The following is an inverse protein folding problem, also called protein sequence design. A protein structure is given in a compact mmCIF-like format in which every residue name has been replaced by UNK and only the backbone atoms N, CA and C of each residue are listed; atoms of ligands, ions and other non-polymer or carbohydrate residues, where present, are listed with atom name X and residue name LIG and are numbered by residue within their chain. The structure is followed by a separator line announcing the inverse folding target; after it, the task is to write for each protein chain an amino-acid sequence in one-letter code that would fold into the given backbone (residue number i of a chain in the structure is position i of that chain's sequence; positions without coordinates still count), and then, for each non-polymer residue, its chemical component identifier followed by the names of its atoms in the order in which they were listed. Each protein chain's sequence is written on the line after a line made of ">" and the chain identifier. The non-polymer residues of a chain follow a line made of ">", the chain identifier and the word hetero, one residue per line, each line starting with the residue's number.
data_IF_627773920801
#
_entry.id   IF_627773920801
#
_cell.length_a   1.000
_cell.length_b   1.000
_cell.length_c   1.000
_cell.angle_alpha   90.00
_cell.angle_beta   90.00
_cell.angle_gamma   90.00
#
_symmetry.space_group_name_H-M   'P 1'
#
loop_
_entity.id
_entity.type
_entity.pdbx_description
1 polymer ?
#
# COMPACT_ATOMS: atom_id res chain seq x y z
N UNK A 1 1.77 -6.60 13.57
CA UNK A 1 0.70 -5.89 12.89
C UNK A 1 -0.25 -5.85 13.69
N UNK A 2 -0.57 -6.80 14.51
CA UNK A 2 -1.96 -6.69 14.81
C UNK A 2 -2.24 -5.62 16.21
N UNK A 3 -0.47 -5.26 17.31
CA UNK A 3 0.05 -4.68 18.17
C UNK A 3 -0.17 -3.04 17.87
N UNK A 4 -0.24 -2.67 16.16
CA UNK A 4 -0.41 -0.99 16.46
C UNK A 4 -2.10 -0.85 16.14
N UNK A 5 -3.23 -1.77 16.27
CA UNK A 5 -3.91 -1.78 16.30
C UNK A 5 -4.87 -0.82 17.67
N UNK A 6 -4.18 -1.25 18.94
CA UNK A 6 -4.42 -0.05 19.81
C UNK A 6 -3.75 1.12 19.57
N UNK A 7 -2.65 1.47 19.35
CA UNK A 7 -2.09 2.60 18.94
C UNK A 7 -3.32 3.67 18.41
N UNK A 8 -3.64 2.55 16.73
CA UNK A 8 -4.37 3.55 16.07
C UNK A 8 -6.17 3.94 16.37
N UNK A 9 -6.30 2.84 17.81
CA UNK A 9 -7.33 3.12 18.21
C UNK A 9 -7.70 4.47 19.22
N UNK A 10 -6.08 4.24 19.80
CA UNK A 10 -5.79 5.84 21.01
C UNK A 10 -6.12 7.09 20.39
N UNK A 11 -5.23 6.84 19.17
CA UNK A 11 -5.54 8.50 18.07
C UNK A 11 -6.79 8.68 17.55
N UNK A 12 -7.67 7.22 17.75
CA UNK A 12 -9.30 7.52 17.18
C UNK A 12 -9.83 8.17 18.17
N UNK A 13 -9.78 8.42 20.00
CA UNK A 13 -10.29 9.84 20.31
C UNK A 13 -9.98 11.10 20.43
N UNK A 14 -8.79 11.08 19.49
CA UNK A 14 -9.18 12.52 19.11
C UNK A 14 -10.55 12.95 18.24
N UNK A 15 -11.00 13.61 18.62
CA UNK A 15 -12.33 14.30 17.89
C UNK A 15 -11.95 14.64 16.22
N UNK A 16 -10.78 15.32 16.21
CA UNK A 16 -10.28 15.58 14.65
C UNK A 16 -10.25 14.88 14.13
N UNK A 17 -9.68 13.61 14.31
CA UNK A 17 -9.47 12.69 13.77
C UNK A 17 -10.52 11.78 13.17
N UNK A 18 -11.54 11.78 14.61
CA UNK A 18 -12.56 10.42 14.25
C UNK A 18 -13.66 10.64 13.59
N UNK A 19 -13.48 11.81 13.62
CA UNK A 19 -14.58 13.13 13.12
C UNK A 19 -14.60 12.73 10.84
N UNK A 20 -13.33 12.32 10.74
CA UNK A 20 -12.55 11.74 9.00
C UNK A 20 -13.39 10.12 8.94
N UNK A 21 -13.44 9.48 9.90
CA UNK A 21 -13.76 8.09 9.55
C UNK A 21 -14.80 7.74 9.92
N UNK A 22 -15.77 6.78 9.31
CA UNK A 22 -16.91 5.89 10.01
C UNK A 22 -16.48 4.52 10.78
N UNK A 23 -17.17 4.09 11.64
CA UNK A 23 -16.91 3.01 12.37
C UNK A 23 -16.47 1.97 11.56
N UNK A 24 -17.34 1.76 10.46
CA UNK A 24 -17.43 1.08 9.15
C UNK A 24 -16.11 1.06 8.59
N UNK A 25 -15.56 2.28 7.92
CA UNK A 25 -14.48 2.25 7.84
C UNK A 25 -13.47 1.56 8.30
N UNK A 26 -13.36 2.43 9.67
CA UNK A 26 -12.46 1.48 11.08
C UNK A 26 -12.36 -0.08 10.87
N UNK A 27 -13.35 -1.00 11.08
CA UNK A 27 -13.94 -1.79 10.72
C UNK A 27 -13.20 -3.00 9.27
N UNK A 28 -13.78 -2.27 8.63
CA UNK A 28 -12.63 -2.57 7.29
C UNK A 28 -11.56 -2.61 7.26
N UNK A 29 -10.48 -1.20 7.68
CA UNK A 29 -9.40 -1.41 7.49
C UNK A 29 -8.76 -2.15 8.60
N UNK A 30 -9.21 -2.97 10.03
CA UNK A 30 -8.88 -3.63 10.82
C UNK A 30 -9.73 -5.07 10.65
N UNK A 31 -10.37 -5.20 9.26
CA UNK A 31 -11.30 -7.03 9.30
C UNK A 31 -9.52 -7.88 8.99
N UNK A 32 -9.67 -8.45 9.43
CA UNK A 32 -8.69 -9.90 9.10
C UNK A 32 -8.26 -10.08 7.89
N UNK A 33 -8.95 -10.06 6.76
CA UNK A 33 -8.85 -10.33 5.27
C UNK A 33 -7.88 -8.71 4.86
N UNK A 34 -7.70 -7.92 5.82
CA UNK A 34 -6.38 -6.47 5.54
C UNK A 34 -5.61 -6.56 5.95
N UNK A 35 -5.52 -6.95 7.76
CA UNK A 35 -4.35 -7.30 8.35
C UNK A 35 -3.29 -8.57 7.61
N UNK A 36 -4.27 -9.52 7.06
CA UNK A 36 -3.59 -10.73 6.72
C UNK A 36 -2.88 -10.39 5.04
N UNK A 37 -3.77 -9.51 4.63
CA UNK A 37 -3.19 -8.86 2.95
C UNK A 37 -1.85 -7.68 3.58
N UNK A 38 -1.93 -7.26 4.57
CA UNK A 38 -0.59 -6.26 4.81
C UNK A 38 0.48 -7.06 5.30
N UNK A 39 0.22 -7.81 5.69
CA UNK A 39 1.46 -8.95 6.36
C UNK A 39 2.24 -9.91 5.16
N UNK A 40 1.43 -9.84 4.15
CA UNK A 40 2.26 -10.91 2.82
C UNK A 40 2.65 -9.43 1.99
N UNK A 41 1.96 -8.35 2.15
CA UNK A 41 2.53 -7.31 1.33
C UNK A 41 4.32 -6.61 2.18
N UNK A 42 3.92 -6.88 3.65
CA UNK A 42 5.37 -7.09 4.22
C UNK A 42 6.04 -7.79 4.16
N UNK A 43 5.95 -9.15 3.92
CA UNK A 43 6.87 -9.94 3.49
C UNK A 43 7.66 -9.38 2.34
N UNK A 44 6.35 -9.27 1.06
CA UNK A 44 6.67 -9.00 -0.48
C UNK A 44 7.85 -7.72 0.25
N UNK A 45 7.63 -6.77 1.02
CA UNK A 45 8.90 -5.89 0.80
C UNK A 45 10.38 -5.83 1.50
N UNK A 46 10.14 -7.29 2.28
CA UNK A 46 11.19 -7.34 3.46
C UNK A 46 12.39 -7.92 2.05
N UNK A 47 11.50 -8.83 1.21
CA UNK A 47 12.21 -9.37 -0.40
C UNK A 47 12.90 -8.49 -1.44
N UNK A 48 12.54 -7.16 -0.57
CA UNK A 48 13.68 -6.00 -1.85
C UNK A 48 13.88 -4.83 -0.93
N UNK A 49 13.60 -5.21 0.26
CA UNK A 49 14.16 -3.95 1.27
C UNK A 49 15.53 -3.29 1.46
N UNK A 50 16.48 -4.51 0.69
CA UNK A 50 18.18 -4.29 1.05
C UNK A 50 18.55 -3.18 0.37
N UNK A 51 17.97 -2.86 -1.00
CA UNK A 51 18.07 -1.79 -1.54
C UNK A 51 17.01 -0.04 -2.08
N UNK A 52 15.73 -0.64 -0.82
CA UNK A 52 14.84 0.44 -0.74
C UNK A 52 15.67 1.50 -0.44
N UNK A 53 15.56 2.66 -0.43
CA UNK A 53 16.27 4.16 0.13
C UNK A 53 14.96 5.04 0.42
N UNK A 54 14.36 5.17 -0.47
CA UNK A 54 12.98 6.31 -0.68
C UNK A 54 12.08 5.43 -1.56
N UNK A 55 10.70 5.12 -0.50
CA UNK A 55 9.50 4.57 -0.95
C UNK A 55 8.13 5.12 -1.34
N UNK A 56 7.73 5.28 -2.57
CA UNK A 56 6.12 5.71 -2.58
C UNK A 56 5.41 4.67 -2.25
N UNK A 57 4.29 4.84 -1.48
CA UNK A 57 2.96 4.17 -1.22
C UNK A 57 2.06 4.78 -1.83
N UNK A 58 1.54 4.27 -3.19
CA UNK A 58 0.50 4.96 -3.42
C UNK A 58 -0.56 3.89 -3.12
N UNK A 59 -1.93 4.73 -2.80
CA UNK A 59 -2.90 4.27 -2.12
C UNK A 59 -2.61 3.55 -0.83
N UNK A 60 -2.24 4.40 -0.17
CA UNK A 60 -1.87 3.82 1.31
C UNK A 60 -3.16 4.15 2.39
N UNK A 61 -3.97 4.58 2.58
CA UNK A 61 -5.60 5.16 2.53
C UNK A 61 -4.97 5.09 4.21
N UNK A 62 -5.07 4.47 5.74
CA UNK A 62 -4.97 5.19 6.95
C UNK A 62 -3.74 4.94 6.90
N UNK A 63 -2.92 4.59 6.47
CA UNK A 63 -1.39 4.63 6.54
C UNK A 63 -0.60 3.44 7.21
N UNK A 64 -2.11 2.31 7.79
CA UNK A 64 -1.31 0.92 8.88
C UNK A 64 -0.22 0.54 8.16
N UNK A 65 -0.37 0.22 6.90
CA UNK A 65 1.06 -0.49 6.52
C UNK A 65 2.32 0.57 6.76
N UNK A 66 2.47 1.32 6.16
CA UNK A 66 3.41 2.41 7.02
C UNK A 66 4.20 2.22 7.59
N UNK A 67 2.78 2.49 8.75
CA UNK A 67 3.02 2.47 10.14
C UNK A 67 4.35 1.56 10.90
N UNK A 68 3.84 0.34 10.00
CA UNK A 68 4.63 -0.85 10.05
C UNK A 68 6.12 -0.82 9.66
N UNK A 69 6.17 -0.04 8.31
CA UNK A 69 7.25 -0.39 7.72
C UNK A 69 8.39 0.64 8.34
N UNK A 70 7.52 2.18 8.48
CA UNK A 70 8.42 3.43 8.90
C UNK A 70 9.56 2.37 10.07
N UNK A 71 8.58 2.13 10.98
CA UNK A 71 9.19 1.59 12.29
C UNK A 71 10.24 0.13 12.26
N UNK A 72 9.98 -0.45 11.36
CA UNK A 72 10.85 -2.21 11.11
C UNK A 72 11.89 -1.45 10.15
N UNK A 73 11.78 -0.62 9.37
CA UNK A 73 12.55 -0.23 8.33
C UNK A 73 13.29 1.80 8.91
N UNK A 74 14.16 1.90 9.53
CA UNK A 74 14.59 3.42 10.15
C UNK A 74 15.24 3.95 9.61
N UNK A 75 16.07 3.10 8.25
CA UNK A 75 17.13 4.36 7.21
C UNK A 75 16.14 3.89 5.71
N UNK A 76 15.17 3.55 5.73
CA UNK A 76 14.50 3.60 4.30
C UNK A 76 13.38 4.83 4.62
N UNK A 77 13.07 5.76 3.62
CA UNK A 77 12.38 7.26 3.47
C UNK A 77 11.05 6.27 3.03
N UNK A 78 9.76 7.23 3.65
CA UNK A 78 8.66 6.69 2.83
C UNK A 78 8.13 7.85 2.69
N UNK A 79 7.38 7.56 1.82
CA UNK A 79 6.01 8.64 1.35
C UNK A 79 4.70 8.27 0.66
N UNK A 80 3.90 8.97 1.10
CA UNK A 80 2.33 8.48 0.27
C UNK A 80 1.22 9.10 -0.32
N UNK A 81 0.99 8.75 -1.51
CA UNK A 81 0.18 9.53 -2.66
C UNK A 81 -0.94 8.78 -2.52
N UNK A 82 -2.49 9.34 -1.81
CA UNK A 82 -3.69 9.21 -2.20
C UNK A 82 -4.66 10.21 -2.64
N UNK A 83 -5.77 9.97 -3.16
CA UNK A 83 -6.79 11.01 -3.86
C UNK A 83 -7.59 11.06 -2.85
N UNK A 84 -7.80 10.37 -1.55
CA UNK A 84 -8.84 10.78 -0.52
C UNK A 84 -8.14 11.65 0.35
N UNK A 85 -8.74 12.86 0.13
CA UNK A 85 -8.36 13.73 0.98
C UNK A 85 -7.84 13.71 2.82
N UNK A 86 -8.50 12.46 3.13
CA UNK A 86 -9.07 12.10 4.44
C UNK A 86 -7.67 11.24 4.67
N UNK A 87 -7.57 10.70 4.20
CA UNK A 87 -6.20 9.91 4.33
C UNK A 87 -4.86 10.89 4.76
N UNK A 88 -4.89 11.93 4.42
CA UNK A 88 -3.82 12.73 4.72
C UNK A 88 -3.70 12.92 6.50
N UNK A 89 -5.08 13.40 6.68
CA UNK A 89 -4.92 13.62 7.83
C UNK A 89 -4.96 12.18 8.71
N UNK A 90 -5.60 11.06 8.53
CA UNK A 90 -5.32 9.60 9.62
C UNK A 90 -4.15 9.36 9.29
N UNK A 91 -3.53 9.27 8.75
CA UNK A 91 -2.24 8.22 7.73
C UNK A 91 -1.10 9.42 8.25
N UNK A 92 -1.03 10.78 7.93
CA UNK A 92 -0.48 11.74 8.12
C UNK A 92 -0.03 11.54 10.11
N UNK A 93 -1.52 11.43 10.56
CA UNK A 93 -1.06 11.60 12.32
C UNK A 93 -0.86 10.57 12.64
N UNK A 94 -1.03 9.61 12.41
CA UNK A 94 -0.87 8.00 12.83
C UNK A 94 1.03 7.80 12.99
N UNK A 95 1.26 8.58 11.65
CA UNK A 95 2.87 8.23 10.81
C UNK A 95 3.91 9.26 11.59
N UNK A 96 3.51 10.77 11.40
CA UNK A 96 4.13 12.06 11.67
C UNK A 96 5.48 11.49 12.72
N UNK A 97 5.57 10.74 13.53
CA UNK A 97 6.16 10.59 15.17
C UNK A 97 8.10 9.79 14.43
N UNK A 98 7.67 9.29 13.14
CA UNK A 98 8.64 8.96 12.50
C UNK A 98 10.00 9.62 11.61
N UNK A 99 10.75 9.80 11.87
CA UNK A 99 11.74 11.02 11.28
C UNK A 99 11.83 10.54 9.87
N UNK A 100 11.57 9.13 9.23
CA UNK A 100 11.68 8.63 8.00
C UNK A 100 10.33 8.17 7.30
N UNK A 101 9.22 9.16 8.34
CA UNK A 101 8.20 9.44 7.43
C UNK A 101 8.04 11.09 6.67
N UNK A 102 8.10 10.96 5.32
CA UNK A 102 8.66 12.26 4.91
C UNK A 102 7.19 12.89 4.55
N UNK A 103 6.02 12.01 4.51
CA UNK A 103 4.61 12.94 4.71
C UNK A 103 3.82 12.14 3.58
N UNK A 104 2.93 12.43 3.37
CA UNK A 104 1.75 12.42 2.69
C UNK A 104 1.10 13.71 1.41
N UNK A 105 0.84 13.43 0.32
CA UNK A 105 0.36 14.13 -0.83
C UNK A 105 -1.00 13.50 -1.11
N UNK A 106 -2.20 14.64 -1.49
CA UNK A 106 -3.84 14.23 -1.79
C UNK A 106 -3.14 14.22 -2.97
N UNK A 107 -3.08 13.48 -4.67
CA UNK A 107 -3.15 13.56 -5.47
C UNK A 107 -3.60 12.19 -6.02
N UNK A 108 -4.05 12.09 -7.44
CA UNK A 108 -4.70 10.89 -8.00
C UNK A 108 -3.32 10.78 -8.32
N UNK A 109 -2.77 9.20 -8.32
CA UNK A 109 -1.34 8.99 -8.70
C UNK A 109 -1.14 9.33 -10.89
N UNK A 110 -2.11 9.09 -11.02
CA UNK A 110 -1.92 9.59 -13.01
C UNK A 110 -1.59 11.00 -13.06
N UNK A 111 -1.45 11.71 -12.08
CA UNK A 111 -1.15 13.22 -12.04
C UNK A 111 -0.14 13.59 -11.18
N UNK A 112 0.35 12.54 -10.43
CA UNK A 112 1.76 12.66 -9.56
C UNK A 112 3.12 12.23 -10.45
N UNK A 113 3.09 13.80 -10.83
CA UNK A 113 4.83 13.90 -11.84
C UNK A 113 5.82 12.62 -11.19
N UNK A 114 5.99 13.17 -9.90
CA UNK A 114 7.54 12.54 -8.82
C UNK A 114 7.40 11.37 -8.66
N UNK A 115 6.84 10.18 -9.44
CA UNK A 115 6.59 9.19 -9.32
C UNK A 115 8.25 8.54 -8.98
N UNK A 116 9.01 9.15 -10.28
CA UNK A 116 10.02 8.35 -10.73
C UNK A 116 11.37 8.69 -9.67
N UNK A 117 11.07 9.78 -8.89
CA UNK A 117 12.09 10.29 -7.44
C UNK A 117 12.20 9.18 -6.45
N UNK A 118 11.21 8.41 -6.37
CA UNK A 118 11.38 6.92 -5.86
C UNK A 118 12.09 5.68 -5.90
N UNK A 119 12.76 4.93 -5.79
CA UNK A 119 13.38 3.66 -6.30
C UNK A 119 12.44 2.74 -5.67
N UNK A 120 11.80 2.46 -5.12
CA UNK A 120 10.49 1.49 -4.32
C UNK A 120 9.45 2.52 -4.30
N UNK A 121 8.26 1.62 -5.07
CA UNK A 121 6.48 1.76 -5.17
C UNK A 121 6.25 0.83 -4.56
N UNK A 122 5.18 1.00 -3.56
CA UNK A 122 4.49 0.41 -3.14
C UNK A 122 2.65 0.19 -3.31
N UNK A 123 2.52 -0.80 -4.16
CA UNK A 123 0.95 -0.32 -4.61
C UNK A 123 -0.05 -1.27 -4.07
N UNK A 124 -0.99 -1.68 -2.92
CA UNK A 124 -1.88 -2.61 -2.68
C UNK A 124 -3.45 -2.61 -3.24
N UNK A 125 -3.45 -1.71 -3.77
CA UNK A 125 -5.06 -1.64 -4.75
C UNK A 125 -4.82 -1.41 -6.31
N UNK A 126 -4.16 -1.97 -6.63
CA UNK A 126 -3.78 -2.17 -7.94
C UNK A 126 -5.47 -2.41 -9.14
N UNK A 127 -6.30 -2.83 -7.90
CA UNK A 127 -7.55 -3.78 -9.00
C UNK A 127 -8.53 -2.11 -8.57
N UNK A 128 -8.21 -0.87 -8.04
CA UNK A 128 -8.87 0.29 -8.34
C UNK A 128 -8.39 1.07 -9.22
N UNK A 129 -7.74 0.81 -9.78
CA UNK A 129 -7.04 2.00 -10.90
C UNK A 129 -6.35 1.49 -12.23
N UNK A 130 -6.18 2.29 -13.39
CA UNK A 130 -5.62 1.55 -14.78
C UNK A 130 -4.04 1.14 -14.07
N UNK A 131 -3.77 0.79 -15.09
CA UNK A 131 -1.78 0.09 -15.42
C UNK A 131 -0.94 1.68 -15.55
N UNK A 132 -1.62 2.90 -15.91
CA UNK A 132 -0.92 3.85 -16.24
C UNK A 132 0.14 4.64 -15.58
N UNK A 133 -0.23 4.46 -13.96
CA UNK A 133 0.61 4.79 -13.07
C UNK A 133 1.91 3.56 -13.07
N UNK A 134 1.78 2.48 -13.48
CA UNK A 134 2.51 1.31 -13.26
C UNK A 134 3.28 1.80 -14.92
N UNK A 135 3.16 1.66 -16.36
CA UNK A 135 3.80 1.94 -17.38
C UNK A 135 4.51 3.43 -17.04
N UNK A 136 4.26 4.73 -16.68
CA UNK A 136 5.26 5.60 -16.18
C UNK A 136 6.45 5.15 -15.20
N UNK A 137 6.47 4.22 -14.34
CA UNK A 137 7.72 4.18 -13.53
C UNK A 137 8.92 3.35 -14.46
N UNK A 138 10.05 4.25 -13.84
CA UNK A 138 10.94 3.30 -14.55
C UNK A 138 11.42 2.29 -14.53
N UNK A 139 12.50 1.64 -15.57
CA UNK A 139 12.89 0.33 -15.60
C UNK A 139 13.77 0.27 -14.56
N UNK A 140 14.18 -0.93 -13.52
CA UNK A 140 14.98 -0.77 -12.64
C UNK A 140 14.25 -0.51 -10.89
N UNK A 141 13.23 0.22 -11.04
CA UNK A 141 12.52 0.33 -9.62
C UNK A 141 11.45 -1.02 -8.94
N UNK A 142 12.08 -0.76 -7.58
CA UNK A 142 11.50 -1.93 -6.89
C UNK A 142 10.31 -1.75 -6.70
N UNK A 143 9.09 -2.47 -7.33
CA UNK A 143 7.92 -2.91 -6.41
C UNK A 143 7.49 -4.09 -5.80
N UNK A 144 6.30 -3.47 -4.95
CA UNK A 144 5.38 -4.34 -3.95
C UNK A 144 4.46 -3.98 -4.62
N UNK A 145 3.50 -5.03 -4.87
CA UNK A 145 1.86 -4.46 -5.60
C UNK A 145 1.19 -5.31 -5.25
N UNK A 146 0.04 -5.36 -4.73
CA UNK A 146 -1.26 -6.75 -5.07
C UNK A 146 -2.83 -6.34 -5.73
N UNK A 147 -2.72 -6.82 -5.95
CA UNK A 147 -4.34 -7.17 -6.57
C UNK A 147 -5.22 -8.26 -5.92
N UNK A 148 -6.56 -8.22 -6.54
CA UNK A 148 -7.73 -9.16 -6.38
C UNK A 148 -8.82 -9.87 -7.34
N UNK A 149 -9.07 -11.03 -6.78
CA UNK A 149 -10.24 -11.58 -7.86
C UNK A 149 -11.73 -10.80 -7.91
N UNK A 150 -11.75 -10.25 -6.49
CA UNK A 150 -13.17 -9.56 -5.74
C UNK A 150 -13.92 -8.79 -6.95
N UNK A 151 -14.88 -9.10 -7.62
CA UNK A 151 -15.57 -8.37 -8.85
C UNK A 151 -16.60 -7.70 -7.74
N UNK A 152 -16.65 -6.55 -7.58
CA UNK A 152 -17.24 -5.39 -7.42
C UNK A 152 -17.23 -3.49 -8.22
N UNK A 153 -18.15 -3.22 -8.25
CA UNK A 153 -18.24 -1.98 -8.88
C UNK A 153 -16.59 -0.90 -8.63
N UNK A 154 -16.21 -0.85 -7.46
CA UNK A 154 -15.30 -0.17 -7.67
C UNK A 154 -13.71 -0.78 -8.52
N UNK A 155 -13.87 -1.80 -8.62
CA UNK A 155 -12.97 -2.93 -8.97
C UNK A 155 -12.79 -2.49 -10.75
N UNK A 156 -12.00 -1.75 -11.40
CA UNK A 156 -12.52 -1.25 -12.19
C UNK A 156 -10.88 -2.00 -13.50
N UNK A 157 -10.04 -3.20 -12.25
CA UNK A 157 -8.59 -3.66 -13.11
C UNK A 157 -8.48 -4.64 -12.00
N UNK A 158 -9.15 -5.58 -11.81
CA UNK A 158 -9.58 -6.97 -11.72
C UNK A 158 -8.30 -8.14 -11.81
N UNK A 159 -7.97 -8.81 -11.03
CA UNK A 159 -6.85 -9.91 -11.63
C UNK A 159 -7.75 -11.31 -11.24
N UNK A 160 -7.93 -12.33 -12.81
CA UNK A 160 -8.32 -13.57 -12.39
C UNK A 160 -7.44 -14.35 -11.78
N UNK A 161 -6.08 -14.23 -11.53
CA UNK A 161 -5.40 -15.50 -11.14
C UNK A 161 -3.85 -14.76 -10.87
N UNK A 162 -2.93 -15.22 -9.81
CA UNK A 162 -1.40 -14.70 -9.99
C UNK A 162 -0.82 -15.12 -11.34
N UNK A 163 -1.16 -15.51 -12.35
CA UNK A 163 -0.81 -15.83 -13.72
C UNK A 163 -1.21 -14.38 -14.55
N UNK A 164 -2.30 -14.29 -14.18
CA UNK A 164 -3.15 -12.62 -15.04
C UNK A 164 -2.47 -11.32 -14.19
N UNK A 165 -2.05 -11.58 -13.08
CA UNK A 165 -1.38 -10.48 -12.46
C UNK A 165 -0.24 -10.35 -12.62
N UNK A 166 0.82 -11.54 -12.88
CA UNK A 166 2.30 -11.80 -13.46
C UNK A 166 2.22 -10.67 -15.19
N UNK A 167 0.94 -11.31 -16.24
CA UNK A 167 1.05 -10.68 -17.14
C UNK A 167 1.11 -9.06 -17.36
N UNK A 168 -0.17 -8.88 -16.13
CA UNK A 168 -0.73 -7.61 -16.40
C UNK A 168 0.28 -6.47 -15.72
N UNK A 169 1.31 -6.98 -14.99
CA UNK A 169 2.27 -6.17 -14.73
C UNK A 169 3.61 -6.81 -14.76
N UNK A 170 3.92 -6.91 -15.18
CA UNK A 170 5.07 -7.61 -15.83
C UNK A 170 6.84 -7.39 -15.24
N UNK A 171 7.25 -8.33 -14.21
CA UNK A 171 8.75 -7.66 -13.34
C UNK A 171 9.60 -8.39 -14.57
N UNK A 172 10.93 -8.03 -14.28
CA UNK A 172 11.67 -8.13 -15.29
C UNK A 172 12.20 -9.49 -14.04
N UNK A 173 12.47 -9.28 -12.65
CA UNK A 173 12.91 -10.28 -11.81
C UNK A 173 11.67 -10.29 -10.62
N UNK A 174 11.51 -11.45 -10.55
CA UNK A 174 10.23 -11.32 -9.33
C UNK A 174 10.87 -11.68 -7.98
N UNK A 175 10.76 -11.39 -6.76
CA UNK A 175 11.64 -11.82 -5.88
C UNK A 175 10.79 -12.56 -5.07
N UNK A 176 9.21 -11.80 -5.00
CA UNK A 176 8.48 -12.54 -4.23
C UNK A 176 7.29 -12.31 -4.72
N UNK A 177 6.47 -14.17 -5.22
CA UNK A 177 5.29 -13.88 -5.30
C UNK A 177 4.26 -14.67 -4.52
N UNK A 178 2.90 -14.73 -4.08
CA UNK A 178 1.96 -15.21 -3.55
C UNK A 178 0.21 -15.05 -3.86
N UNK A 179 -0.41 -16.14 -3.57
CA UNK A 179 -1.61 -15.92 -3.40
C UNK A 179 -2.64 -16.53 -2.02
N UNK A 180 -2.90 -15.62 -1.51
CA UNK A 180 -3.47 -15.21 0.05
C UNK A 180 -4.96 -15.57 -0.50
N UNK A 181 -5.59 -17.02 0.47
CA UNK A 181 -6.80 -17.68 0.13
C UNK A 181 -7.39 -17.07 0.84
N UNK A 182 -8.55 -15.99 0.91
CA UNK A 182 -9.06 -15.36 1.57
C UNK A 182 -10.87 -15.84 1.53
N UNK A 183 -11.58 -16.22 2.36
CA UNK A 183 -12.99 -16.75 2.43
C UNK A 183 -13.81 -16.46 1.24
N UNK A 184 -13.92 -14.81 0.47
CA UNK A 184 -14.55 -14.88 -0.77
C UNK A 184 -13.93 -14.49 -1.87
N UNK A 185 -12.25 -14.32 -1.69
CA UNK A 185 -11.56 -13.76 -2.65
C UNK A 185 -10.41 -14.76 -2.59
N UNK A 186 -9.26 -14.35 -3.48
CA UNK A 186 -8.29 -14.07 -3.75
C UNK A 186 -7.37 -13.26 -3.37
N UNK A 187 -6.22 -12.55 -2.88
CA UNK A 187 -5.15 -11.53 -2.69
C UNK A 187 -4.13 -12.38 -3.54
N UNK A 188 -3.59 -11.17 -4.44
CA UNK A 188 -2.67 -11.90 -5.35
C UNK A 188 -1.42 -10.67 -4.69
N UNK A 189 0.21 -10.82 -4.36
CA UNK A 189 1.15 -10.66 -4.14
C UNK A 189 2.48 -10.77 -5.36
N UNK A 190 2.77 -9.62 -5.55
CA UNK A 190 3.76 -9.56 -6.26
C UNK A 190 5.14 -8.73 -5.65
N UNK A 191 6.51 -8.99 -5.33
CA UNK A 191 7.28 -7.74 -5.35
C UNK A 191 8.74 -8.31 -6.60
N UNK A 192 8.96 -7.44 -6.72
CA UNK A 192 10.79 -7.65 -7.58
C UNK A 192 11.03 -6.18 -8.30
N UNK A 193 11.42 -6.61 -9.48
CA UNK A 193 12.29 -5.20 -10.14
C UNK A 193 11.43 -5.44 -11.33
N UNK A 194 11.27 -4.25 -11.90
CA UNK A 194 10.93 -3.24 -12.88
C UNK A 194 11.72 -3.58 -14.42
#
# INVERSE_FOLDING_TARGET
>A
MEEYIPKFLDMMYDSEIAKHLTIEEVRDAFHTNQIESKKQASLAFEAVSSNANKVLYIGSWLGFLTRVLVEKYPSVNFYEVDRDTRCKEVSGRFNYTFKNYLGHQIANIDDFESINDFDTVVNLSCEHMTTDWYNRIKSGTQLIIQSNNLVIDDHINNCKSLQDFKKKYPLKEIKYSNTLKLNVFNRFTLSGIK
#
